data_IF_392695676427
#
_entry.id   IF_392695676427
#
_cell.length_a   1.000
_cell.length_b   1.000
_cell.length_c   1.000
_cell.angle_alpha   90.00
_cell.angle_beta   90.00
_cell.angle_gamma   90.00
#
_symmetry.space_group_name_H-M   'P 1'
#
loop_
_entity.id
_entity.type
_entity.pdbx_description
1 polymer ?
#
# COMPACT_ATOMS: atom_id res chain seq x y z
N UNK A 1 -38.62 23.82 -2.66
CA UNK A 1 -38.31 22.69 -3.10
C UNK A 1 -39.40 21.85 -1.92
N UNK A 2 -40.33 21.45 -1.97
CA UNK A 2 -40.80 20.16 -1.39
C UNK A 2 -40.48 18.85 -0.82
N UNK A 3 -39.75 18.47 -0.19
CA UNK A 3 -39.44 17.08 -0.37
C UNK A 3 -40.72 16.36 0.71
N UNK A 4 -41.56 15.17 -0.34
CA UNK A 4 -42.23 14.29 -0.29
C UNK A 4 -41.48 13.49 0.75
N UNK A 5 -41.85 13.22 2.10
CA UNK A 5 -41.47 12.24 2.82
C UNK A 5 -40.87 10.73 2.38
N UNK A 6 -41.33 10.20 1.31
CA UNK A 6 -40.13 9.35 0.48
C UNK A 6 -39.08 9.70 0.36
N UNK A 7 -38.51 10.93 0.17
CA UNK A 7 -37.27 11.63 -0.35
C UNK A 7 -36.19 11.37 0.71
N UNK A 8 -36.75 12.14 2.03
CA UNK A 8 -36.17 12.07 3.16
C UNK A 8 -35.30 10.84 4.07
N UNK A 9 -36.60 9.83 3.77
CA UNK A 9 -36.21 8.15 4.44
C UNK A 9 -34.81 7.54 3.53
N UNK A 10 -35.21 7.60 2.37
CA UNK A 10 -34.16 7.10 1.26
C UNK A 10 -33.01 8.41 1.36
N UNK A 11 -32.82 9.50 1.59
CA UNK A 11 -31.48 10.03 1.74
C UNK A 11 -30.58 9.53 2.66
N UNK A 12 -31.50 9.50 4.35
CA UNK A 12 -31.12 8.78 5.16
C UNK A 12 -30.69 7.11 4.77
N UNK A 13 -31.44 6.40 4.15
CA UNK A 13 -30.64 5.06 3.95
C UNK A 13 -29.14 5.25 3.43
N UNK A 14 -28.92 6.32 2.43
CA UNK A 14 -28.25 5.92 1.83
C UNK A 14 -26.83 6.69 2.57
N UNK A 15 -26.78 7.64 3.54
CA UNK A 15 -26.19 8.10 4.30
C UNK A 15 -26.00 6.94 5.16
N UNK A 16 -26.72 6.35 5.72
CA UNK A 16 -26.45 4.82 6.57
C UNK A 16 -25.50 4.01 5.58
N UNK A 17 -25.49 3.68 4.53
CA UNK A 17 -25.00 3.00 3.99
C UNK A 17 -23.94 3.08 3.62
N UNK A 18 -23.67 4.48 3.28
CA UNK A 18 -22.18 5.19 3.02
C UNK A 18 -21.48 5.12 4.49
N UNK A 19 -21.93 5.59 5.83
CA UNK A 19 -21.03 5.34 6.99
C UNK A 19 -21.38 3.71 7.34
N UNK A 20 -21.45 3.09 7.00
CA UNK A 20 -21.15 1.71 7.00
C UNK A 20 -20.52 0.71 6.25
N UNK A 21 -20.11 1.37 4.75
CA UNK A 21 -19.56 0.82 4.06
C UNK A 21 -17.66 1.55 4.18
N UNK A 22 -17.37 2.92 4.80
CA UNK A 22 -16.52 3.16 5.42
C UNK A 22 -16.01 2.58 6.40
N UNK A 23 -16.94 2.11 7.48
CA UNK A 23 -16.69 1.63 9.04
C UNK A 23 -16.13 0.39 8.54
N UNK A 24 -16.54 -0.31 7.63
CA UNK A 24 -16.47 -1.94 7.49
C UNK A 24 -14.97 -1.84 6.09
N UNK A 25 -14.88 -0.76 5.47
CA UNK A 25 -13.72 -1.06 4.84
C UNK A 25 -12.99 -0.78 5.89
N UNK A 26 -12.81 0.22 6.57
CA UNK A 26 -11.93 0.54 7.45
C UNK A 26 -11.27 -0.75 8.62
N UNK A 27 -12.52 -1.36 9.37
CA UNK A 27 -12.34 -2.53 10.35
C UNK A 27 -11.63 -3.42 9.46
N UNK A 28 -12.05 -3.57 7.88
CA UNK A 28 -11.36 -4.77 6.78
C UNK A 28 -9.69 -4.76 7.53
N UNK A 29 -9.51 -3.28 6.87
CA UNK A 29 -8.37 -2.86 6.70
C UNK A 29 -7.64 -2.83 7.97
N UNK A 30 -8.22 -2.34 9.17
CA UNK A 30 -7.02 -2.39 10.18
C UNK A 30 -7.21 -3.95 10.74
N UNK A 31 -7.91 -4.93 10.88
CA UNK A 31 -8.04 -6.20 10.87
C UNK A 31 -7.03 -7.36 10.05
N UNK A 32 -6.88 -7.53 8.78
CA UNK A 32 -7.12 -7.92 7.40
C UNK A 32 -5.69 -7.69 7.10
N UNK A 33 -6.03 -6.18 6.82
CA UNK A 33 -4.40 -5.71 6.12
C UNK A 33 -3.13 -5.09 7.51
N UNK A 34 -3.56 -4.61 8.15
CA UNK A 34 -2.94 -4.06 9.03
C UNK A 34 -2.33 -4.74 10.09
N UNK A 35 -2.46 -5.98 10.17
CA UNK A 35 -1.94 -6.86 10.86
C UNK A 35 -1.09 -7.97 10.15
N UNK A 36 0.35 -6.95 9.12
CA UNK A 36 0.94 -8.03 8.47
C UNK A 36 1.96 -8.79 9.29
N UNK A 37 1.99 -8.50 10.75
CA UNK A 37 3.06 -9.04 11.68
C UNK A 37 4.32 -8.05 11.74
N UNK A 38 5.31 -8.25 12.09
CA UNK A 38 6.93 -7.65 12.00
C UNK A 38 7.29 -8.90 10.62
N UNK A 39 7.43 -7.85 9.83
CA UNK A 39 8.62 -7.85 8.87
C UNK A 39 9.55 -8.42 8.52
N UNK A 40 10.26 -9.63 7.40
CA UNK A 40 10.85 -10.58 7.95
C UNK A 40 12.21 -9.97 7.86
N UNK A 41 12.16 -8.52 7.01
CA UNK A 41 13.77 -7.27 6.99
C UNK A 41 14.39 -7.38 8.83
N UNK A 42 15.23 -7.29 8.15
CA UNK A 42 16.57 -6.77 9.35
C UNK A 42 16.65 -5.21 9.48
N UNK A 43 16.01 -5.02 10.92
CA UNK A 43 15.82 -3.57 11.28
C UNK A 43 17.14 -3.16 12.00
N UNK A 44 18.51 -4.04 11.87
CA UNK A 44 19.54 -3.70 12.20
C UNK A 44 20.27 -2.51 11.13
N UNK A 45 21.16 -1.40 11.60
CA UNK A 45 21.67 -0.78 10.95
C UNK A 45 23.02 -1.60 10.03
N UNK A 46 22.09 -1.34 8.47
CA UNK A 46 23.02 -1.93 7.45
C UNK A 46 24.32 -0.84 7.46
N UNK A 47 25.54 -1.40 7.48
CA UNK A 47 26.78 -1.03 7.63
C UNK A 47 26.68 -0.17 5.93
N UNK A 48 26.99 1.14 5.91
CA UNK A 48 27.01 1.53 4.23
C UNK A 48 28.13 1.57 3.59
N UNK A 49 28.53 0.42 3.58
CA UNK A 49 30.03 -0.42 3.15
C UNK A 49 29.29 -0.65 1.52
N UNK A 50 29.62 -0.17 0.54
CA UNK A 50 29.46 -0.63 -0.72
C UNK A 50 29.67 -2.37 -1.22
N UNK A 51 28.70 -3.13 -1.49
CA UNK A 51 28.95 -4.68 -1.04
C UNK A 51 28.60 -5.19 0.00
N UNK A 52 28.36 -4.89 0.85
CA UNK A 52 28.32 -5.54 2.09
C UNK A 52 26.94 -5.94 2.69
N UNK A 53 25.91 -5.51 2.09
CA UNK A 53 24.59 -5.79 2.39
C UNK A 53 24.00 -7.40 1.83
N UNK A 54 23.43 -7.92 2.40
CA UNK A 54 22.90 -9.66 2.10
C UNK A 54 22.32 -9.10 0.29
N UNK A 55 21.68 -7.92 0.31
CA UNK A 55 21.33 -7.51 -1.09
C UNK A 55 21.93 -6.90 -2.17
N UNK A 56 23.32 -6.58 -1.71
CA UNK A 56 24.44 -6.28 -2.61
C UNK A 56 25.07 -7.23 -3.20
N UNK A 57 24.53 -8.41 -3.37
CA UNK A 57 25.38 -9.25 -4.53
C UNK A 57 23.76 -9.56 -5.33
N UNK A 58 24.26 -8.55 -6.43
CA UNK A 58 23.60 -8.74 -7.84
C UNK A 58 24.29 -9.92 -8.87
N UNK A 59 23.85 -10.69 -9.66
CA UNK A 59 24.72 -11.31 -10.78
C UNK A 59 25.16 -9.81 -11.67
N UNK A 60 26.57 -9.73 -11.36
CA UNK A 60 26.90 -9.17 -12.66
C UNK A 60 26.29 -9.05 -13.55
N UNK A 61 25.36 -7.93 -14.25
CA UNK A 61 24.94 -7.71 -15.65
C UNK A 61 26.65 -7.41 -16.40
N UNK A 62 26.54 -8.03 -17.38
CA UNK A 62 27.15 -8.00 -18.53
C UNK A 62 27.65 -6.31 -19.12
N UNK A 63 26.82 -5.73 -18.20
CA UNK A 63 26.58 -4.21 -18.98
C UNK A 63 26.20 -3.21 -17.26
N UNK A 64 27.06 -2.66 -16.62
CA UNK A 64 26.66 -1.98 -15.72
C UNK A 64 26.28 -0.64 -16.08
N UNK A 65 25.14 -0.19 -16.20
CA UNK A 65 24.66 0.57 -16.51
C UNK A 65 23.29 1.02 -16.09
N UNK A 66 22.75 2.23 -15.36
CA UNK A 66 21.61 2.57 -15.05
C UNK A 66 20.62 3.91 -16.45
N UNK A 67 21.36 3.58 -17.20
CA UNK A 67 21.45 4.77 -18.43
C UNK A 67 20.76 4.12 -19.85
N UNK A 68 19.48 4.50 -20.52
CA UNK A 68 19.58 3.76 -21.74
C UNK A 68 20.56 4.01 -23.24
N UNK A 69 21.15 2.81 -23.76
CA UNK A 69 22.30 3.00 -24.32
C UNK A 69 22.73 1.66 -24.27
N UNK A 70 23.34 1.05 -25.04
CA UNK A 70 23.88 -0.22 -25.93
C UNK A 70 24.55 -1.59 -24.84
N UNK A 71 24.88 -1.00 -23.53
CA UNK A 71 25.19 -1.33 -22.10
C UNK A 71 24.48 -1.35 -21.20
N UNK A 72 23.25 -0.56 -21.90
CA UNK A 72 21.79 -0.24 -20.50
C UNK A 72 20.43 0.20 -21.38
N UNK A 73 20.21 -0.48 -22.56
CA UNK A 73 19.15 -0.11 -23.17
C UNK A 73 17.64 -0.42 -22.65
#
# INVERSE_FOLDING_TARGET
METTKESVIQTWIFIIILALSFLLYSLFCYKVIGDAGQPTWDYRPVQDVPGESPYSMYQLLPYPQHVRGDKGE
#
